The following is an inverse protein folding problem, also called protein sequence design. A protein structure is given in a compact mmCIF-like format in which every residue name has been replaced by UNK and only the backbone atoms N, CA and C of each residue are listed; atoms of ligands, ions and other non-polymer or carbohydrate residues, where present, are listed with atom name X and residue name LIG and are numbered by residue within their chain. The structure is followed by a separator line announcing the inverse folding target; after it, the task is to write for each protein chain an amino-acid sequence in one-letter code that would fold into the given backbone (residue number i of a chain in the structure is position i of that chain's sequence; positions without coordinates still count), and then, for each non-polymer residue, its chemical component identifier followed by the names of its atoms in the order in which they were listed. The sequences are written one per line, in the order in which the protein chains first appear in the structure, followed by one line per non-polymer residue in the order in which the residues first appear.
data_IF_858308197632
#
_entry.id   IF_858308197632
#
_cell.length_a   1.000
_cell.length_b   1.000
_cell.length_c   1.000
_cell.angle_alpha   90.00
_cell.angle_beta   90.00
_cell.angle_gamma   90.00
#
_symmetry.space_group_name_H-M   'P 1'
#
loop_
_entity.id
_entity.type
_entity.pdbx_description
1 polymer ?
#
# COMPACT_ATOMS: atom_id res chain seq x y z
N UNK A 1 -15.28 4.68 8.73
CA UNK A 1 -14.14 4.07 8.66
C UNK A 1 -13.02 4.68 7.76
N UNK A 2 -12.23 5.17 8.87
CA UNK A 2 -11.09 6.43 8.19
C UNK A 2 -10.09 6.00 7.23
N UNK A 3 -10.58 6.49 5.88
CA UNK A 3 -9.92 6.35 4.75
C UNK A 3 -8.41 7.05 4.49
N UNK A 4 -6.93 6.75 4.12
CA UNK A 4 -6.11 7.26 4.11
C UNK A 4 -5.59 7.27 3.17
N UNK A 5 -5.02 8.20 2.60
CA UNK A 5 -4.37 8.36 1.12
C UNK A 5 -3.21 7.68 1.36
N UNK A 6 -2.97 7.34 0.46
CA UNK A 6 -1.11 7.18 0.15
C UNK A 6 -0.63 6.82 -1.04
N UNK A 7 0.36 7.29 -1.02
CA UNK A 7 1.53 7.82 -2.29
C UNK A 7 2.66 6.18 -2.21
N UNK A 8 3.12 5.86 -3.60
CA UNK A 8 3.76 4.80 -3.17
C UNK A 8 5.32 5.16 -3.75
N UNK A 9 6.37 5.02 -3.00
CA UNK A 9 7.54 5.79 -3.04
C UNK A 9 8.64 4.40 -3.69
N UNK A 10 8.50 3.45 -3.26
CA UNK A 10 9.55 2.30 -3.45
C UNK A 10 8.95 1.11 -4.24
N UNK A 11 9.19 0.76 -5.25
CA UNK A 11 8.87 -0.75 -5.29
C UNK A 11 9.58 -1.71 -5.58
N UNK A 12 9.24 -2.64 -4.61
CA UNK A 12 10.35 -4.13 -5.31
C UNK A 12 10.30 -4.39 -6.49
N UNK A 13 11.47 -4.60 -7.88
CA UNK A 13 11.19 -5.17 -8.43
C UNK A 13 10.15 -6.25 -9.10
N UNK A 14 9.74 -7.12 -8.14
CA UNK A 14 9.04 -8.45 -8.13
C UNK A 14 7.45 -7.76 -8.07
N UNK A 15 7.56 -6.89 -7.28
CA UNK A 15 5.89 -6.45 -6.87
C UNK A 15 5.94 -5.06 -8.21
N UNK A 16 6.78 -4.76 -8.90
CA UNK A 16 6.81 -3.04 -9.59
C UNK A 16 5.76 -4.05 -10.74
N UNK A 17 6.29 -5.02 -11.76
CA UNK A 17 5.09 -4.95 -12.28
C UNK A 17 3.56 -5.48 -11.91
N UNK A 18 3.78 -5.72 -10.79
CA UNK A 18 1.55 -6.08 -10.49
C UNK A 18 1.32 -4.46 -10.13
N UNK A 19 1.78 -3.61 -9.84
CA UNK A 19 1.29 -2.62 -9.08
C UNK A 19 2.06 -1.15 -9.92
N UNK A 20 2.56 -0.96 -11.18
CA UNK A 20 3.49 0.29 -11.77
C UNK A 20 1.53 0.46 -12.12
N UNK A 21 0.88 -0.33 -12.44
CA UNK A 21 -0.46 0.70 -12.97
C UNK A 21 -0.98 1.51 -11.81
N UNK A 22 -0.62 1.47 -10.70
CA UNK A 22 -1.50 2.19 -9.77
C UNK A 22 -0.70 3.41 -9.27
N UNK A 23 0.57 3.26 -9.56
CA UNK A 23 1.94 4.17 -8.66
C UNK A 23 1.08 5.62 -8.53
N UNK A 24 0.50 6.14 -9.68
CA UNK A 24 0.23 7.17 -10.19
C UNK A 24 -1.42 7.32 -9.67
N UNK A 25 -1.86 6.82 -9.28
CA UNK A 25 -3.65 6.33 -8.72
C UNK A 25 -3.52 6.58 -7.21
N UNK A 26 -4.81 7.05 -6.84
CA UNK A 26 -4.96 7.27 -5.51
C UNK A 26 -5.09 5.93 -4.88
N UNK A 27 -4.98 5.65 -3.72
CA UNK A 27 -4.85 4.42 -3.09
C UNK A 27 -5.07 4.51 -1.68
N UNK A 28 -5.68 3.49 -1.10
CA UNK A 28 -5.87 3.62 0.74
C UNK A 28 -5.71 2.44 1.13
N UNK A 29 -5.34 2.84 2.50
CA UNK A 29 -5.02 1.63 3.35
C UNK A 29 -6.55 1.36 3.80
N UNK A 30 -6.81 -0.22 3.47
CA UNK A 30 -7.89 -1.07 4.40
C UNK A 30 -7.96 -1.81 5.21
N UNK A 31 -6.34 -2.03 5.67
CA UNK A 31 -6.60 -2.62 6.75
C UNK A 31 -4.69 -2.97 7.17
N UNK A 32 -4.56 -4.04 7.88
CA UNK A 32 -3.12 -4.67 7.99
C UNK A 32 -2.69 -5.86 8.02
N UNK A 33 -2.03 -6.13 7.16
CA UNK A 33 -1.21 -7.63 7.51
C UNK A 33 -0.58 -7.79 8.84
N UNK A 34 -0.70 -8.76 9.55
CA UNK A 34 0.64 -9.21 10.96
C UNK A 34 1.44 -10.01 9.88
N UNK A 35 2.97 -9.92 9.61
CA UNK A 35 4.09 -10.27 9.11
C UNK A 35 4.17 -11.45 10.12
N UNK A 36 4.68 -10.72 11.38
CA UNK A 36 5.15 -11.47 12.80
C UNK A 36 4.61 -11.04 14.27
N UNK A 37 4.85 -10.92 15.05
CA UNK A 37 4.49 -10.68 15.86
C UNK A 37 4.66 -9.52 16.91
N UNK A 38 5.36 -9.04 16.13
CA UNK A 38 6.20 -7.47 16.20
C UNK A 38 5.80 -6.06 15.15
N UNK A 39 5.16 -6.74 13.99
CA UNK A 39 5.48 -6.07 12.78
C UNK A 39 4.36 -6.42 12.10
N UNK A 40 3.40 -5.60 11.45
CA UNK A 40 1.78 -5.65 10.95
C UNK A 40 2.14 -4.50 9.13
N UNK A 41 2.05 -4.95 8.58
CA UNK A 41 2.24 -4.27 7.23
C UNK A 41 1.10 -3.92 6.63
N UNK A 42 0.72 -2.38 5.90
CA UNK A 42 -0.44 -1.48 5.69
C UNK A 42 -1.11 -2.49 4.52
N UNK A 43 -2.38 -2.97 4.20
CA UNK A 43 -2.85 -3.35 3.29
C UNK A 43 -3.47 -2.18 2.00
N UNK A 44 -3.13 -1.62 1.24
CA UNK A 44 -3.65 -0.89 -0.14
C UNK A 44 -4.37 -1.37 -0.93
N UNK A 45 -5.49 -0.97 -0.75
CA UNK A 45 -6.31 -1.01 -1.97
C UNK A 45 -6.25 -0.02 -2.54
N UNK A 46 -6.51 -0.77 -4.40
CA UNK A 46 -6.32 0.13 -5.49
C UNK A 46 -7.85 0.39 -5.93
N UNK A 47 -7.80 1.22 -7.56
CA UNK A 47 -9.31 1.61 -7.99
C UNK A 47 -10.26 0.65 -7.75
N UNK A 48 -9.36 -0.52 -8.63
CA UNK A 48 -9.96 -1.89 -8.88
C UNK A 48 -10.29 -2.84 -8.06
N UNK A 49 -9.89 -2.48 -6.67
CA UNK A 49 -10.02 -3.29 -5.67
C UNK A 49 -9.00 -4.35 -5.77
N UNK A 50 -8.12 -4.61 -6.05
CA UNK A 50 -6.52 -5.23 -6.23
C UNK A 50 -6.29 -4.44 -4.57
N UNK A 51 -5.50 -5.78 -3.76
CA UNK A 51 -4.83 -5.29 -2.42
C UNK A 51 -3.86 -5.73 -2.71
N UNK A 52 -2.64 -5.18 -2.24
CA UNK A 52 -1.22 -5.42 -1.58
C UNK A 52 -0.88 -5.05 -0.79
N UNK A 53 -0.84 -5.88 0.38
CA UNK A 53 0.16 -5.80 1.03
C UNK A 53 1.61 -4.73 1.24
N UNK A 54 2.15 -4.05 1.95
CA UNK A 54 3.53 -3.21 1.22
C UNK A 54 4.41 -3.08 2.39
N UNK A 55 5.28 -2.94 3.09
CA UNK A 55 6.21 -2.58 3.77
C UNK A 55 6.24 -0.56 4.12
N UNK A 56 6.07 -0.54 5.41
CA UNK A 56 5.84 1.04 5.52
C UNK A 56 6.94 1.94 5.05
N UNK A 57 8.20 1.20 4.86
CA UNK A 57 9.65 1.87 3.69
C UNK A 57 9.25 1.74 2.93
N UNK A 58 8.26 0.78 2.32
CA UNK A 58 8.17 1.71 0.11
C UNK A 58 6.63 2.15 -0.08
N UNK A 59 5.95 2.52 1.01
CA UNK A 59 5.22 3.81 1.42
C UNK A 59 5.24 4.90 1.66
N UNK A 60 4.89 6.19 1.37
CA UNK A 60 4.19 7.01 2.17
C UNK A 60 3.21 7.61 2.29
N UNK A 61 2.53 7.58 3.27
CA UNK A 61 1.17 8.14 4.27
C UNK A 61 0.97 9.87 4.29
N UNK A 62 0.46 10.05 3.19
CA UNK A 62 0.14 11.42 3.09
C UNK A 62 -1.27 11.34 4.03
N UNK A 63 -1.33 11.89 5.37
CA UNK A 63 -2.18 12.44 6.46
C UNK A 63 -2.39 13.65 5.68
N UNK A 64 -3.86 14.10 5.52
CA UNK A 64 -4.74 15.29 4.81
C UNK A 64 -5.91 15.82 5.89
#
# INVERSE_FOLDING_TARGET
MNKYSVNINIIPMKTKLQIMNYVNQKSWIVGYKRINSTYRAPIIEFKDFTRVWMLNNEITLNFK
#
